data_IF_168588256622
#
_entry.id   IF_168588256622
#
_cell.length_a   1.000
_cell.length_b   1.000
_cell.length_c   1.000
_cell.angle_alpha   90.00
_cell.angle_beta   90.00
_cell.angle_gamma   90.00
#
_symmetry.space_group_name_H-M   'P 1'
#
loop_
_entity.id
_entity.type
_entity.pdbx_description
1 polymer ?
#
# COMPACT_ATOMS: atom_id res chain seq x y z
N UNK A 1 55.58 38.98 -29.91
CA UNK A 1 54.09 38.55 -30.57
C UNK A 1 53.87 38.54 -28.89
N UNK A 2 53.45 39.65 -28.59
CA UNK A 2 52.43 39.22 -27.09
C UNK A 2 50.91 39.77 -27.70
N UNK A 3 49.84 38.77 -27.52
CA UNK A 3 48.48 39.25 -27.45
C UNK A 3 48.19 39.72 -26.80
N UNK A 4 48.29 41.13 -26.53
CA UNK A 4 47.21 41.67 -25.55
C UNK A 4 45.48 41.25 -25.43
N UNK A 5 45.46 40.63 -24.15
CA UNK A 5 43.89 40.22 -23.75
C UNK A 5 43.26 41.25 -23.44
N UNK A 6 42.37 41.41 -23.88
CA UNK A 6 41.06 42.78 -24.00
C UNK A 6 40.34 42.13 -23.34
N UNK A 7 40.58 42.54 -21.81
CA UNK A 7 39.77 42.38 -20.66
C UNK A 7 38.51 43.20 -20.98
N UNK A 8 37.53 42.52 -21.15
CA UNK A 8 36.06 42.91 -21.00
C UNK A 8 35.73 43.22 -19.68
N UNK A 9 35.87 44.47 -19.48
CA UNK A 9 35.04 45.18 -18.31
C UNK A 9 33.26 44.89 -18.61
N UNK A 10 32.71 44.08 -18.25
CA UNK A 10 31.34 43.61 -18.07
C UNK A 10 30.84 44.96 -17.22
N UNK A 11 29.88 45.41 -17.44
CA UNK A 11 28.97 46.34 -16.64
C UNK A 11 28.91 45.90 -15.31
N UNK A 12 28.39 46.91 -14.60
CA UNK A 12 28.08 46.70 -13.01
C UNK A 12 26.45 46.34 -13.49
N UNK A 13 25.48 47.13 -14.34
CA UNK A 13 24.33 46.68 -14.45
C UNK A 13 23.97 45.28 -15.53
N UNK A 14 25.25 44.94 -16.55
CA UNK A 14 24.95 43.43 -16.56
C UNK A 14 25.10 42.19 -15.75
N UNK A 15 25.82 42.60 -14.74
CA UNK A 15 26.36 41.42 -13.93
C UNK A 15 25.19 41.64 -13.06
N UNK A 16 24.53 42.75 -12.55
CA UNK A 16 23.04 42.64 -11.57
C UNK A 16 22.26 41.96 -12.39
N UNK A 17 21.70 42.00 -13.34
CA UNK A 17 20.60 41.49 -14.40
C UNK A 17 21.00 40.22 -14.04
N UNK A 18 22.30 39.88 -14.51
CA UNK A 18 22.71 38.60 -14.35
C UNK A 18 22.43 37.82 -13.25
N UNK A 19 23.04 38.20 -11.99
CA UNK A 19 22.48 37.97 -10.91
C UNK A 19 21.24 38.07 -10.51
N UNK A 20 20.24 38.77 -10.79
CA UNK A 20 18.84 38.22 -10.70
C UNK A 20 17.96 37.55 -11.49
N UNK A 21 18.40 36.95 -12.39
CA UNK A 21 17.80 36.22 -13.37
C UNK A 21 18.61 34.91 -12.80
N UNK A 22 19.63 34.86 -12.33
CA UNK A 22 20.04 33.62 -11.67
C UNK A 22 19.42 33.16 -10.17
N UNK A 23 19.30 34.25 -9.52
CA UNK A 23 18.16 34.03 -8.43
C UNK A 23 17.32 33.11 -8.09
N UNK A 24 16.40 34.26 -9.42
CA UNK A 24 14.86 33.88 -10.24
C UNK A 24 15.36 31.82 -10.28
N UNK A 25 16.11 31.51 -11.03
CA UNK A 25 16.32 30.23 -11.40
C UNK A 25 16.02 29.41 -10.48
N UNK A 26 17.16 29.82 -9.35
CA UNK A 26 17.10 29.30 -8.59
C UNK A 26 16.03 28.99 -7.63
N UNK A 27 15.36 29.73 -7.61
CA UNK A 27 14.45 29.77 -6.46
C UNK A 27 13.16 28.63 -7.14
N UNK A 28 13.09 29.27 -8.41
CA UNK A 28 12.29 27.90 -8.94
C UNK A 28 12.81 26.41 -9.00
N UNK A 29 13.98 26.38 -9.37
CA UNK A 29 14.24 25.01 -9.19
C UNK A 29 14.55 24.67 -7.79
N UNK A 30 14.73 24.88 -6.69
CA UNK A 30 14.42 24.65 -5.27
C UNK A 30 13.04 24.04 -5.16
N UNK A 31 12.15 25.06 -5.63
CA UNK A 31 10.43 24.74 -5.44
C UNK A 31 9.79 23.03 -6.35
N UNK A 32 10.71 22.97 -7.64
CA UNK A 32 10.57 21.45 -8.01
C UNK A 32 11.27 20.45 -7.69
N UNK A 33 12.91 20.96 -6.83
CA UNK A 33 12.94 19.46 -6.30
C UNK A 33 11.88 19.06 -5.31
N UNK A 34 11.49 20.35 -4.24
CA UNK A 34 10.63 19.89 -2.85
C UNK A 34 9.12 19.14 -3.60
N UNK A 35 8.84 19.64 -4.45
CA UNK A 35 7.35 18.94 -5.10
C UNK A 35 8.11 17.95 -5.74
N UNK A 36 9.16 17.42 -6.53
CA UNK A 36 9.36 15.97 -6.98
C UNK A 36 9.51 14.76 -5.69
N UNK A 37 10.55 15.84 -5.03
CA UNK A 37 10.62 14.68 -3.71
C UNK A 37 9.47 14.53 -2.76
N UNK A 38 8.21 15.26 -2.52
CA UNK A 38 7.10 14.85 -2.03
C UNK A 38 6.65 14.20 -2.70
N UNK A 39 6.62 13.97 -4.40
CA UNK A 39 5.80 12.88 -5.08
C UNK A 39 6.31 11.57 -4.76
N UNK A 40 7.80 11.72 -4.89
CA UNK A 40 8.68 10.41 -4.92
C UNK A 40 8.22 9.99 -3.33
N UNK A 41 8.11 10.43 -2.32
CA UNK A 41 7.58 9.72 -1.12
C UNK A 41 6.41 9.72 -1.06
N UNK A 42 5.50 9.78 -1.71
CA UNK A 42 4.00 9.60 -1.34
C UNK A 42 4.13 8.22 -2.84
N UNK A 43 4.68 8.12 -3.61
CA UNK A 43 4.95 7.24 -4.94
C UNK A 43 5.53 5.23 -4.17
N UNK A 44 6.65 6.18 -3.18
CA UNK A 44 7.15 4.90 -2.48
C UNK A 44 6.28 4.32 -1.38
N UNK A 45 5.52 5.45 -0.73
CA UNK A 45 4.91 4.84 0.02
C UNK A 45 3.57 3.70 -0.35
N UNK A 46 2.79 4.91 -1.21
CA UNK A 46 2.25 3.58 -2.17
C UNK A 46 2.54 1.87 -3.17
N UNK A 47 3.47 2.55 -3.41
CA UNK A 47 4.13 0.96 -3.85
C UNK A 47 4.45 0.33 -2.40
N UNK A 48 5.23 0.21 -1.41
CA UNK A 48 5.08 -0.39 -0.33
C UNK A 48 3.82 -0.85 0.18
N UNK A 49 3.05 0.01 0.58
CA UNK A 49 1.97 -0.20 0.76
C UNK A 49 0.72 -1.44 -0.43
N UNK A 50 0.83 -1.54 -1.70
CA UNK A 50 0.17 -2.58 -2.68
C UNK A 50 1.38 -3.91 -2.72
N UNK A 51 2.69 -3.57 -2.36
CA UNK A 51 3.51 -4.74 -2.32
C UNK A 51 3.27 -5.81 -0.80
N UNK A 52 2.80 -5.08 -0.15
CA UNK A 52 2.36 -5.26 1.53
C UNK A 52 0.88 -6.55 1.25
N UNK A 53 0.23 -5.59 0.27
CA UNK A 53 -1.36 -6.24 0.24
C UNK A 53 -1.15 -7.24 -0.76
N UNK A 54 -0.33 -7.38 -1.95
CA UNK A 54 0.15 -8.58 -2.41
C UNK A 54 0.62 -9.80 -2.08
N UNK A 55 1.54 -9.15 -0.84
CA UNK A 55 2.24 -10.48 -0.21
C UNK A 55 1.59 -11.28 0.74
N UNK A 56 0.43 -10.29 1.84
CA UNK A 56 -0.45 -10.61 2.22
C UNK A 56 -2.15 -11.55 1.73
N UNK A 57 -2.16 -11.04 0.54
CA UNK A 57 -3.31 -11.89 -0.08
C UNK A 57 -2.37 -13.13 -0.66
N UNK A 58 -1.36 -13.04 -1.29
CA UNK A 58 -0.71 -14.79 -1.39
C UNK A 58 -0.76 -15.47 0.27
N UNK A 59 0.02 -14.92 0.66
CA UNK A 59 0.14 -15.74 2.11
C UNK A 59 -0.65 -16.50 2.54
N UNK A 60 -1.84 -15.51 2.30
CA UNK A 60 -3.54 -15.71 3.16
C UNK A 60 -3.81 -16.83 2.03
N UNK A 61 -3.63 -16.95 0.80
CA UNK A 61 -4.42 -17.45 -0.10
C UNK A 61 -3.78 -18.93 -0.03
N UNK A 62 -2.31 -19.16 0.28
CA UNK A 62 -1.58 -20.06 -0.02
C UNK A 62 -1.74 -21.22 1.39
N UNK A 63 -2.31 -20.36 2.83
CA UNK A 63 -2.37 -21.28 3.64
C UNK A 63 -3.60 -21.35 3.22
N UNK A 64 -5.10 -20.60 3.59
CA UNK A 64 -6.22 -21.49 3.00
C UNK A 64 -5.98 -22.46 1.99
N UNK A 65 -5.63 -22.92 1.73
CA UNK A 65 -5.44 -24.24 0.17
C UNK A 65 -4.79 -25.10 0.93
N UNK A 66 -3.81 -24.50 2.24
CA UNK A 66 -3.49 -25.86 2.51
C UNK A 66 -4.11 -26.24 3.71
N UNK A 67 -4.67 -25.42 4.39
CA UNK A 67 -5.43 -25.36 5.53
C UNK A 67 -7.04 -26.35 5.33
N UNK A 68 -6.76 -26.93 6.65
CA UNK A 68 -7.90 -28.20 6.72
C UNK A 68 -8.86 -27.55 7.55
N UNK A 69 -8.72 -26.72 8.13
CA UNK A 69 -9.72 -26.01 9.06
C UNK A 69 -9.16 -24.68 9.72
N UNK A 70 -10.29 -23.90 9.82
CA UNK A 70 -9.75 -22.19 10.57
C UNK A 70 -10.68 -22.31 11.54
N UNK A 71 -10.31 -21.10 12.47
CA UNK A 71 -11.27 -20.79 13.83
C UNK A 71 -11.04 -19.71 13.29
N UNK A 72 -11.91 -18.58 13.93
CA UNK A 72 -11.61 -17.21 14.39
C UNK A 72 -12.58 -17.03 15.56
N UNK A 73 -11.33 -16.23 16.35
CA UNK A 73 -11.89 -15.32 17.62
C UNK A 73 -11.36 -13.80 17.29
N UNK A 74 -12.62 -13.01 17.02
CA UNK A 74 -12.66 -11.78 17.23
C UNK A 74 -11.41 -11.20 16.03
N UNK A 75 -10.20 -10.35 16.42
CA UNK A 75 -9.24 -9.98 15.38
C UNK A 75 -8.38 -11.39 15.08
N UNK A 76 -8.33 -12.68 15.88
CA UNK A 76 -7.30 -14.06 15.63
C UNK A 76 -8.04 -14.55 14.40
N UNK A 77 -7.13 -15.14 13.65
CA UNK A 77 -7.72 -16.26 12.51
C UNK A 77 -6.76 -17.41 13.04
N UNK A 78 -7.33 -18.35 13.50
CA UNK A 78 -5.91 -19.41 13.87
C UNK A 78 -6.67 -20.55 12.66
N UNK A 79 -5.26 -21.79 12.00
CA UNK A 79 -5.19 -22.26 11.29
C UNK A 79 -4.44 -23.48 11.90
N UNK A 80 -5.22 -24.62 12.98
CA UNK A 80 -4.83 -25.26 13.41
C UNK A 80 -3.92 -26.17 13.02
N UNK A 81 -4.02 -26.69 11.72
CA UNK A 81 -3.22 -27.76 10.80
C UNK A 81 -1.81 -27.19 10.55
N UNK A 82 -1.67 -26.08 10.34
CA UNK A 82 -0.51 -25.71 9.74
C UNK A 82 0.34 -24.98 10.96
N UNK A 83 -0.28 -24.80 11.95
CA UNK A 83 0.04 -24.00 13.82
C UNK A 83 0.52 -22.49 13.10
N UNK A 84 -0.54 -21.58 12.57
CA UNK A 84 -0.60 -20.12 11.88
C UNK A 84 -1.47 -19.54 12.49
N UNK A 85 -1.12 -18.50 13.37
CA UNK A 85 -2.31 -17.73 13.90
C UNK A 85 -2.31 -16.19 12.68
N UNK A 86 -2.83 -15.92 12.46
CA UNK A 86 -3.32 -14.77 12.08
C UNK A 86 -3.43 -13.08 13.26
N UNK A 87 -3.07 -12.54 13.53
CA UNK A 87 -3.85 -11.32 14.48
C UNK A 87 -3.55 -10.06 13.77
N UNK A 88 -4.77 -9.49 13.76
CA UNK A 88 -5.11 -8.04 13.17
C UNK A 88 -4.83 -7.25 14.72
N UNK A 89 -3.95 -6.50 14.92
CA UNK A 89 -3.86 -4.91 15.86
C UNK A 89 -4.28 -3.90 15.04
N UNK A 90 -5.31 -2.80 14.71
CA UNK A 90 -5.78 -2.59 14.08
C UNK A 90 -5.24 -2.28 12.55
N UNK A 91 -4.35 -1.40 12.17
CA UNK A 91 -3.70 -1.60 10.61
C UNK A 91 -2.22 -2.67 10.34
N UNK A 92 -2.22 -3.27 11.25
CA UNK A 92 -1.18 -4.33 11.41
C UNK A 92 -1.64 -5.66 11.14
N UNK A 93 -1.74 -6.50 10.43
CA UNK A 93 -1.87 -8.27 9.86
C UNK A 93 -0.64 -8.49 10.45
N UNK A 94 -0.54 -9.18 11.59
CA UNK A 94 0.83 -10.20 12.31
C UNK A 94 0.74 -11.65 12.37
N UNK A 95 1.32 -12.67 11.26
CA UNK A 95 1.45 -13.34 10.73
C UNK A 95 2.34 -14.31 11.32
N UNK A 96 2.13 -15.20 12.30
CA UNK A 96 2.96 -16.39 13.43
C UNK A 96 2.75 -18.03 12.64
N UNK A 97 3.72 -17.95 12.01
CA UNK A 97 3.72 -19.63 11.65
C UNK A 97 4.89 -20.24 12.95
N UNK A 98 4.41 -21.43 13.39
CA UNK A 98 5.44 -22.08 14.02
C UNK A 98 6.11 -23.27 13.41
N UNK A 99 6.64 -23.44 12.89
CA UNK A 99 7.70 -24.26 12.27
C UNK A 99 8.29 -25.47 12.79
N UNK A 100 8.38 -25.36 14.13
CA UNK A 100 9.21 -26.26 15.18
C UNK A 100 8.74 -25.86 16.89
N UNK A 101 9.38 -26.70 17.41
CA UNK A 101 8.55 -26.73 18.91
C UNK A 101 9.57 -25.48 19.23
N UNK A 102 10.65 -24.91 18.89
CA UNK A 102 11.53 -23.80 19.04
C UNK A 102 11.77 -22.46 18.08
N UNK A 103 10.91 -22.86 17.06
CA UNK A 103 11.17 -21.71 15.87
C UNK A 103 9.85 -21.23 15.51
N UNK A 104 9.54 -19.83 15.67
CA UNK A 104 8.37 -19.29 15.33
C UNK A 104 8.67 -18.05 14.59
N UNK A 105 8.44 -17.99 12.98
CA UNK A 105 8.50 -17.20 11.55
C UNK A 105 7.58 -16.40 12.12
N UNK A 106 7.74 -14.91 12.20
CA UNK A 106 6.71 -13.71 12.06
C UNK A 106 6.75 -12.48 11.21
N UNK A 107 5.80 -12.64 10.34
CA UNK A 107 5.36 -11.58 9.22
C UNK A 107 4.47 -10.64 9.98
N UNK A 108 5.07 -9.34 8.99
CA UNK A 108 4.22 -8.08 9.62
C UNK A 108 3.66 -7.42 8.24
N UNK A 109 2.31 -6.92 8.55
CA UNK A 109 1.85 -6.71 7.07
C UNK A 109 1.61 -5.08 7.92
N UNK A 110 1.42 -4.07 7.38
CA UNK A 110 1.75 -3.00 7.16
C UNK A 110 0.46 -2.75 6.45
N UNK A 111 -0.68 -2.35 6.88
CA UNK A 111 -1.51 -1.52 6.04
C UNK A 111 -1.36 0.31 6.15
N UNK A 112 -2.14 0.48 4.89
CA UNK A 112 -2.45 2.03 4.62
C UNK A 112 -3.36 2.72 6.71
N UNK A 113 -2.44 4.04 6.79
CA UNK A 113 -3.26 4.24 8.27
C UNK A 113 -4.72 4.82 8.14
N UNK A 114 -5.59 4.29 9.25
CA UNK A 114 -6.99 4.34 8.90
C UNK A 114 -7.66 3.68 8.50
N UNK A 115 -6.70 2.12 7.89
CA UNK A 115 -7.79 1.30 7.48
C UNK A 115 -8.43 -0.09 8.86
N UNK A 116 -9.33 -0.53 8.51
CA UNK A 116 -10.33 -1.09 9.37
C UNK A 116 -10.13 -2.76 8.79
N UNK A 117 -9.66 -3.48 9.84
CA UNK A 117 -9.39 -4.83 9.09
C UNK A 117 -10.63 -6.13 10.13
N UNK A 118 -10.89 -6.26 9.44
CA UNK A 118 -12.33 -7.78 9.73
C UNK A 118 -12.20 -9.00 9.45
N UNK A 119 -11.98 -10.01 10.27
CA UNK A 119 -12.70 -11.34 9.07
C UNK A 119 -14.06 -11.66 9.57
N UNK A 120 -14.38 -12.04 8.10
CA UNK A 120 -15.86 -12.64 8.08
C UNK A 120 -16.23 -13.99 8.31
N UNK A 121 -16.57 -14.39 9.59
CA UNK A 121 -16.24 -15.87 9.48
C UNK A 121 -17.83 -16.65 8.75
N UNK A 122 -18.92 -16.09 8.21
CA UNK A 122 -20.16 -16.24 8.05
C UNK A 122 -20.18 -17.14 6.76
N UNK A 123 -19.08 -17.73 6.58
CA UNK A 123 -18.83 -19.02 5.37
C UNK A 123 -18.12 -19.93 6.01
N UNK A 124 -17.80 -19.86 7.63
CA UNK A 124 -17.01 -20.88 8.36
C UNK A 124 -17.84 -22.74 8.10
N UNK A 125 -17.14 -23.51 7.81
CA UNK A 125 -15.79 -23.92 7.54
C UNK A 125 -15.66 -23.94 6.28
N UNK A 126 -16.31 -23.57 5.02
CA UNK A 126 -16.27 -23.26 3.62
C UNK A 126 -15.27 -22.48 3.42
N UNK A 127 -15.44 -21.32 3.79
CA UNK A 127 -14.64 -19.92 3.40
C UNK A 127 -14.28 -19.03 4.54
N UNK A 128 -13.30 -18.22 4.76
CA UNK A 128 -13.38 -17.21 5.18
C UNK A 128 -12.92 -15.73 4.33
N UNK A 129 -13.68 -14.80 4.89
CA UNK A 129 -13.56 -13.58 4.56
C UNK A 129 -12.74 -12.40 4.79
N UNK A 130 -11.31 -12.24 4.68
CA UNK A 130 -10.35 -11.05 5.12
C UNK A 130 -11.23 -9.50 4.55
N UNK A 131 -11.86 -8.67 5.26
CA UNK A 131 -12.55 -7.53 4.84
C UNK A 131 -11.69 -5.99 5.12
N UNK A 132 -10.88 -5.81 4.27
CA UNK A 132 -10.32 -4.42 4.57
C UNK A 132 -11.02 -3.39 3.82
N UNK A 133 -11.08 -2.20 5.13
CA UNK A 133 -12.18 -1.05 4.88
C UNK A 133 -10.79 0.05 4.76
N UNK A 134 -10.65 0.59 4.01
CA UNK A 134 -9.73 2.23 4.05
C UNK A 134 -10.86 3.39 4.63
N UNK A 135 -10.56 4.25 5.38
CA UNK A 135 -10.93 5.07 6.10
C UNK A 135 -10.82 5.84 5.02
N UNK A 136 -11.05 6.86 3.83
CA UNK A 136 -10.85 7.65 2.99
C UNK A 136 -9.90 8.82 3.38
N UNK A 137 -9.89 8.95 4.44
CA UNK A 137 -9.15 9.90 5.13
C UNK A 137 -8.00 10.40 4.42
N UNK A 138 -8.06 11.02 3.42
CA UNK A 138 -7.60 11.99 2.70
C UNK A 138 -7.69 12.34 1.28
N UNK A 139 -8.39 13.61 1.42
CA UNK A 139 -8.40 13.82 -0.13
C UNK A 139 -7.60 14.01 -1.34
N UNK A 140 -7.06 13.15 -2.15
CA UNK A 140 -6.55 13.36 -3.08
C UNK A 140 -6.92 14.80 -3.37
N UNK A 141 -5.95 15.99 -4.21
CA UNK A 141 -6.52 17.50 -4.36
C UNK A 141 -6.68 17.01 -5.93
N UNK A 142 -7.75 16.44 -6.50
CA UNK A 142 -8.09 16.59 -7.83
C UNK A 142 -8.39 17.86 -8.62
N UNK A 143 -7.14 18.99 -8.26
CA UNK A 143 -6.95 19.89 -9.14
C UNK A 143 -7.10 19.57 -10.68
N UNK A 144 -8.01 18.93 -10.86
CA UNK A 144 -8.42 18.92 -12.39
C UNK A 144 -9.60 19.91 -12.88
N UNK A 145 -9.91 21.02 -14.28
CA UNK A 145 -11.25 21.70 -13.72
C UNK A 145 -12.44 20.38 -14.24
N UNK A 146 -13.44 20.47 -13.37
CA UNK A 146 -14.27 19.64 -13.31
C UNK A 146 -15.23 20.53 -14.82
N UNK A 147 -15.01 19.66 -16.24
CA UNK A 147 -15.86 20.35 -17.49
C UNK A 147 -17.38 19.50 -16.67
N UNK A 148 -18.52 20.09 -17.10
CA UNK A 148 -19.73 19.60 -16.54
C UNK A 148 -20.94 19.02 -17.66
N UNK A 149 -20.55 17.74 -17.12
CA UNK A 149 -21.88 16.83 -17.68
C UNK A 149 -22.85 16.40 -17.14
N UNK A 150 -24.28 16.46 -17.39
CA UNK A 150 -25.25 16.22 -16.12
C UNK A 150 -25.45 14.56 -16.26
N UNK A 151 -25.55 14.43 -14.48
CA UNK A 151 -26.18 12.91 -13.90
C UNK A 151 -26.48 12.10 -14.59
N UNK A 152 -26.28 10.68 -14.99
CA UNK A 152 -26.86 9.61 -15.30
C UNK A 152 -26.59 8.58 -13.88
N UNK A 153 -27.59 8.36 -13.05
CA UNK A 153 -27.95 7.84 -11.65
C UNK A 153 -27.66 6.28 -12.29
N UNK A 154 -26.40 5.90 -11.95
CA UNK A 154 -25.96 4.26 -11.93
C UNK A 154 -25.68 4.02 -9.85
N UNK A 155 -26.66 3.74 -9.44
CA UNK A 155 -25.87 3.22 -8.04
C UNK A 155 -25.25 1.70 -8.16
N UNK A 156 -24.02 1.78 -8.60
CA UNK A 156 -23.12 0.95 -8.32
C UNK A 156 -21.93 1.27 -7.61
N UNK A 157 -21.86 1.85 -6.43
CA UNK A 157 -20.97 2.57 -6.01
C UNK A 157 -20.28 1.27 -5.26
N UNK A 158 -19.57 0.22 -5.33
CA UNK A 158 -18.91 -0.64 -5.00
C UNK A 158 -17.49 0.41 -4.58
N UNK A 159 -17.32 0.70 -3.53
CA UNK A 159 -16.68 1.60 -3.20
C UNK A 159 -15.32 1.20 -3.43
N UNK A 160 -14.86 1.58 -3.89
CA UNK A 160 -13.25 1.70 -4.99
C UNK A 160 -12.34 1.44 -3.64
N UNK A 161 -12.15 1.63 -2.11
CA UNK A 161 -11.87 1.37 -1.17
C UNK A 161 -11.75 0.07 -0.12
N UNK A 162 -12.98 -0.80 -0.53
CA UNK A 162 -12.85 -1.58 0.26
C UNK A 162 -12.38 -3.13 -0.64
N UNK A 163 -11.41 -3.59 -0.30
CA UNK A 163 -10.79 -4.75 -0.15
C UNK A 163 -11.49 -6.13 0.08
N UNK A 164 -12.44 -6.69 0.05
CA UNK A 164 -13.05 -8.27 -0.36
C UNK A 164 -12.16 -9.38 -0.57
N UNK A 165 -11.11 -10.15 0.37
CA UNK A 165 -10.37 -11.27 -0.19
C UNK A 165 -11.38 -12.68 1.01
N UNK A 166 -12.11 -12.87 -0.36
CA UNK A 166 -12.85 -14.23 -0.12
C UNK A 166 -11.51 -15.01 -0.60
N UNK A 167 -11.75 -16.30 0.13
CA UNK A 167 -10.86 -17.46 0.10
C UNK A 167 -11.71 -18.81 0.98
N UNK A 168 -11.68 -20.04 -0.39
CA UNK A 168 -12.12 -21.04 0.15
C UNK A 168 -11.26 -22.00 0.54
N UNK A 169 -11.20 -22.82 1.53
CA UNK A 169 -10.65 -23.44 2.05
C UNK A 169 -10.82 -25.06 1.53
N UNK A 170 -9.97 -25.58 1.73
CA UNK A 170 -9.53 -27.18 0.66
C UNK A 170 -10.85 -28.62 1.15
N UNK A 171 -11.40 -28.85 0.16
CA UNK A 171 -12.54 -30.02 0.51
C UNK A 171 -11.71 -30.92 0.68
N UNK A 172 -10.60 -31.14 -0.31
CA UNK A 172 -10.05 -32.43 -1.01
C UNK A 172 -9.30 -33.28 0.58
N UNK A 173 -9.18 -32.53 1.45
CA UNK A 173 -7.78 -33.26 2.36
C UNK A 173 -9.18 -34.19 3.35
N UNK A 174 -10.42 -34.13 3.16
CA UNK A 174 -11.58 -34.82 3.75
C UNK A 174 -11.47 -36.29 2.87
N UNK A 175 -11.06 -36.40 1.77
CA UNK A 175 -11.01 -38.07 0.94
C UNK A 175 -9.62 -38.44 1.21
N UNK A 176 -9.27 -38.99 2.20
CA UNK A 176 -8.07 -39.78 2.51
C UNK A 176 -7.63 -40.71 1.49
N UNK A 177 -7.03 -40.65 0.35
CA UNK A 177 -6.61 -41.40 -0.33
C UNK A 177 -4.87 -41.94 0.17
N UNK A 178 -5.07 -42.87 1.39
CA UNK A 178 -3.95 -43.81 1.32
C UNK A 178 -3.21 -44.73 0.40
N UNK A 179 -2.09 -44.39 0.28
CA UNK A 179 -1.25 -45.29 -0.06
C UNK A 179 -1.43 -46.92 0.82
#
# INVERSE_FOLDING_TARGET
MNRSSKRHAHSLVELMIVLSLLSSLITVSIGWIHQSMKLSKQMNSRQAHQTNLTRLTRMIRDDARTANDASVDGQTLELPSLQVVYQVDGPVIQRTEQIDASTTRTDVFELQPGSRVIWNDTELPKAITLQIKRSSGTPIPSRLPQTNEPSATNSDTTDRNDLHLRMELNRYARFGVKP
#
